data_IF_920868156488
#
_entry.id   IF_920868156488
#
_cell.length_a   1.000
_cell.length_b   1.000
_cell.length_c   1.000
_cell.angle_alpha   90.00
_cell.angle_beta   90.00
_cell.angle_gamma   90.00
#
_symmetry.space_group_name_H-M   'P 1'
#
loop_
_entity.id
_entity.type
_entity.pdbx_description
1 polymer ?
#
# COMPACT_ATOMS: atom_id res chain seq x y z
N UNK A 1 19.33 3.53 -48.31
CA UNK A 1 18.12 4.40 -48.21
C UNK A 1 18.40 5.39 -47.30
N UNK A 2 18.73 6.73 -47.79
CA UNK A 2 18.44 7.84 -46.82
C UNK A 2 17.21 8.62 -46.45
N UNK A 3 16.97 9.36 -45.40
CA UNK A 3 15.97 9.94 -44.41
C UNK A 3 16.13 10.94 -44.31
N UNK A 4 15.29 11.78 -43.44
CA UNK A 4 15.07 12.99 -42.68
C UNK A 4 16.36 13.14 -41.81
N UNK A 5 16.48 11.75 -41.28
CA UNK A 5 17.68 11.93 -40.25
C UNK A 5 19.08 12.08 -40.29
N UNK A 6 19.24 11.42 -42.10
CA UNK A 6 20.78 12.07 -42.51
C UNK A 6 21.27 13.29 -42.63
N UNK A 7 20.33 14.54 -42.51
CA UNK A 7 20.21 15.84 -42.94
C UNK A 7 21.22 16.27 -41.85
N UNK A 8 21.85 17.00 -42.35
CA UNK A 8 22.78 18.01 -41.81
C UNK A 8 21.73 19.04 -40.83
N UNK A 9 21.99 19.68 -40.06
CA UNK A 9 21.88 21.40 -39.52
C UNK A 9 22.45 22.14 -40.02
N UNK A 10 24.16 21.59 -40.74
CA UNK A 10 24.60 22.94 -42.02
C UNK A 10 23.74 22.66 -43.20
N UNK A 11 23.25 23.86 -43.76
CA UNK A 11 22.70 24.35 -44.73
C UNK A 11 23.84 23.91 -45.99
N UNK A 12 24.60 23.72 -46.05
CA UNK A 12 25.85 23.47 -47.22
C UNK A 12 26.28 21.87 -47.44
N UNK A 13 26.03 20.97 -45.86
CA UNK A 13 26.44 19.97 -46.19
C UNK A 13 25.04 18.71 -46.26
N UNK A 14 23.74 20.09 -47.18
CA UNK A 14 22.80 18.71 -47.57
C UNK A 14 22.61 18.47 -48.54
N UNK A 15 23.46 19.14 -49.64
CA UNK A 15 23.21 19.50 -51.10
C UNK A 15 22.54 17.63 -51.89
N UNK A 16 23.40 16.30 -51.01
CA UNK A 16 23.15 15.76 -51.76
C UNK A 16 23.07 14.38 -50.47
N UNK A 17 22.47 14.96 -49.33
CA UNK A 17 22.54 14.08 -47.99
C UNK A 17 21.40 13.41 -48.49
N UNK A 18 20.21 13.38 -48.81
CA UNK A 18 19.41 12.32 -49.24
C UNK A 18 19.42 12.06 -51.03
N UNK A 19 19.40 10.42 -51.13
CA UNK A 19 19.50 10.43 -52.52
C UNK A 19 18.61 10.21 -53.47
N UNK A 20 17.43 10.67 -52.85
CA UNK A 20 16.53 11.64 -54.10
C UNK A 20 16.09 13.04 -54.00
N UNK A 21 17.22 13.65 -52.84
CA UNK A 21 17.03 15.22 -52.79
C UNK A 21 18.32 15.93 -53.82
N UNK A 22 18.39 16.46 -54.49
CA UNK A 22 19.42 16.85 -54.91
C UNK A 22 19.72 18.59 -54.82
N UNK A 23 20.17 19.92 -53.75
CA UNK A 23 19.83 20.59 -54.01
C UNK A 23 21.60 21.68 -54.40
N UNK A 24 22.13 20.57 -55.50
CA UNK A 24 23.49 20.82 -55.95
C UNK A 24 23.53 22.63 -56.69
N UNK A 25 24.01 24.02 -56.27
CA UNK A 25 24.37 24.67 -57.22
C UNK A 25 24.60 24.61 -58.80
N UNK A 26 23.51 24.89 -59.36
CA UNK A 26 23.70 24.97 -60.93
C UNK A 26 22.80 23.75 -61.55
N UNK A 27 21.83 23.64 -60.62
CA UNK A 27 21.01 22.50 -61.23
C UNK A 27 19.84 23.01 -62.36
N UNK A 28 19.33 22.47 -63.22
CA UNK A 28 18.13 22.57 -63.96
C UNK A 28 16.71 22.64 -63.56
N UNK A 29 15.84 23.89 -63.84
CA UNK A 29 14.69 23.76 -63.04
C UNK A 29 14.06 22.26 -62.90
N UNK A 30 14.10 21.35 -63.86
CA UNK A 30 13.10 20.21 -63.60
C UNK A 30 13.58 19.30 -62.46
N UNK A 31 15.02 19.21 -61.85
CA UNK A 31 15.71 18.37 -61.23
C UNK A 31 15.64 19.49 -59.47
N UNK A 32 15.24 20.98 -59.22
CA UNK A 32 15.24 21.70 -58.43
C UNK A 32 13.52 21.04 -57.79
N UNK A 33 12.25 21.00 -58.71
CA UNK A 33 11.03 20.63 -58.97
C UNK A 33 10.58 19.04 -58.40
N UNK A 34 11.96 18.24 -58.87
CA UNK A 34 12.13 16.93 -58.52
C UNK A 34 12.74 17.16 -56.84
N UNK A 35 13.42 17.52 -56.50
CA UNK A 35 14.13 17.73 -54.56
C UNK A 35 12.86 17.99 -54.04
N UNK A 36 12.17 19.45 -54.43
CA UNK A 36 10.81 19.80 -53.37
C UNK A 36 10.11 18.91 -53.97
N UNK A 37 9.55 17.83 -54.18
CA UNK A 37 8.35 17.39 -54.38
C UNK A 37 8.94 16.11 -53.64
N UNK A 38 10.38 15.20 -53.38
CA UNK A 38 10.84 14.51 -52.56
C UNK A 38 10.55 15.10 -51.09
N UNK A 39 11.17 16.37 -51.03
CA UNK A 39 11.31 16.73 -49.73
C UNK A 39 10.13 16.81 -49.13
N UNK A 40 8.78 17.13 -49.66
CA UNK A 40 7.36 16.81 -49.19
C UNK A 40 6.96 15.44 -49.06
N UNK A 41 7.82 15.02 -49.61
CA UNK A 41 7.75 13.33 -49.22
C UNK A 41 8.29 12.50 -48.27
N UNK A 42 9.85 13.30 -47.53
CA UNK A 42 9.74 12.91 -46.55
C UNK A 42 9.53 13.28 -45.64
N UNK A 43 8.98 14.62 -45.65
CA UNK A 43 8.46 15.41 -44.34
C UNK A 43 7.01 14.92 -44.39
N UNK A 44 6.22 14.60 -44.98
CA UNK A 44 5.20 13.42 -44.60
C UNK A 44 5.44 12.15 -44.19
N UNK A 45 6.31 11.67 -44.72
CA UNK A 45 6.83 10.20 -43.99
C UNK A 45 7.29 10.57 -42.28
N UNK A 46 8.07 11.34 -42.17
CA UNK A 46 8.09 12.19 -40.45
C UNK A 46 6.87 12.63 -39.80
N UNK A 47 5.87 12.98 -40.25
CA UNK A 47 4.88 13.39 -40.12
C UNK A 47 3.72 12.22 -39.61
N UNK A 48 4.00 11.29 -40.46
CA UNK A 48 3.23 9.80 -40.29
C UNK A 48 3.82 9.24 -38.91
N UNK A 49 5.14 9.13 -39.11
CA UNK A 49 5.72 8.56 -37.98
C UNK A 49 5.13 9.12 -36.66
N UNK A 50 5.60 10.30 -36.67
CA UNK A 50 5.68 10.99 -34.88
C UNK A 50 3.83 10.96 -34.77
N UNK A 51 2.55 11.06 -35.64
CA UNK A 51 1.43 11.02 -35.92
C UNK A 51 0.92 9.54 -35.02
N UNK A 52 1.49 8.56 -35.46
CA UNK A 52 1.23 7.31 -34.87
C UNK A 52 0.78 6.18 -35.98
N UNK A 53 0.64 6.92 -37.63
CA UNK A 53 0.37 6.13 -38.72
C UNK A 53 1.30 5.25 -38.81
N UNK A 54 2.23 4.48 -38.28
CA UNK A 54 2.53 3.15 -38.15
C UNK A 54 2.37 1.74 -37.99
N UNK A 55 2.94 0.52 -38.94
CA UNK A 55 2.19 -0.43 -38.68
C UNK A 55 3.16 -1.42 -37.27
N UNK A 56 2.31 -1.88 -36.50
CA UNK A 56 2.78 -2.77 -35.23
C UNK A 56 2.54 -4.07 -35.23
N UNK A 57 3.46 -4.90 -35.48
CA UNK A 57 3.10 -6.61 -35.21
C UNK A 57 3.82 -7.21 -34.11
N UNK A 58 3.86 -8.38 -34.22
CA UNK A 58 4.62 -9.20 -33.20
C UNK A 58 3.64 -9.36 -31.48
N UNK A 59 4.38 -9.16 -29.80
CA UNK A 59 4.19 -9.88 -29.27
C UNK A 59 4.15 -8.64 -28.53
N UNK A 60 3.22 -9.03 -27.40
CA UNK A 60 3.78 -8.03 -25.79
C UNK A 60 5.29 -7.84 -25.36
N UNK A 61 6.48 -8.65 -25.84
CA UNK A 61 7.87 -8.86 -25.34
C UNK A 61 8.67 -8.82 -26.79
N UNK A 62 8.27 -8.58 -27.87
CA UNK A 62 8.59 -8.95 -29.33
C UNK A 62 7.93 -7.86 -30.07
N UNK A 63 8.21 -6.45 -30.15
CA UNK A 63 7.35 -5.49 -30.98
C UNK A 63 7.98 -5.29 -32.35
N UNK A 64 7.35 -5.61 -33.41
CA UNK A 64 8.03 -5.11 -34.76
C UNK A 64 7.52 -3.56 -35.07
N UNK A 65 8.09 -2.78 -35.00
CA UNK A 65 7.64 -1.26 -35.69
C UNK A 65 7.77 -1.33 -37.30
N UNK A 66 6.84 -0.52 -38.21
CA UNK A 66 7.42 -0.62 -39.59
C UNK A 66 6.75 1.31 -39.73
N UNK A 67 7.69 2.33 -39.93
CA UNK A 67 7.87 3.59 -40.22
C UNK A 67 7.39 3.98 -41.73
N UNK A 68 6.94 4.53 -41.61
CA UNK A 68 6.78 5.26 -43.65
C UNK A 68 8.30 5.89 -43.72
N UNK A 69 9.28 6.01 -42.24
CA UNK A 69 10.79 6.69 -43.08
C UNK A 69 11.37 5.64 -43.05
N UNK A 70 12.21 5.23 -44.46
CA UNK A 70 12.97 4.29 -44.56
C UNK A 70 14.14 4.09 -43.60
N UNK A 71 14.34 3.94 -42.45
CA UNK A 71 15.51 4.41 -41.27
C UNK A 71 15.92 2.97 -41.57
N UNK A 72 17.38 2.81 -41.93
CA UNK A 72 17.75 1.64 -42.21
C UNK A 72 19.18 1.47 -40.74
N UNK A 73 19.59 2.58 -39.99
CA UNK A 73 20.07 1.94 -38.69
C UNK A 73 19.60 3.38 -37.91
N UNK A 74 20.53 2.77 -36.53
CA UNK A 74 19.62 3.50 -35.24
C UNK A 74 20.42 4.83 -34.94
N UNK A 75 19.67 6.10 -35.22
CA UNK A 75 20.59 7.56 -34.99
C UNK A 75 19.64 8.07 -33.74
N UNK A 76 20.45 8.92 -32.50
CA UNK A 76 19.64 9.08 -31.94
C UNK A 76 19.10 10.49 -32.59
N UNK A 77 17.60 10.41 -31.48
CA UNK A 77 16.58 11.47 -31.69
C UNK A 77 15.54 10.42 -32.72
N UNK A 78 15.91 9.58 -33.54
CA UNK A 78 14.53 8.90 -33.91
C UNK A 78 13.24 8.30 -33.01
N UNK A 79 12.22 9.51 -33.48
CA UNK A 79 10.83 9.40 -32.79
C UNK A 79 9.73 9.06 -33.56
N UNK A 80 9.26 7.89 -32.84
CA UNK A 80 7.83 7.50 -33.16
C UNK A 80 6.85 7.48 -31.87
N UNK A 81 5.92 7.52 -32.32
CA UNK A 81 4.40 7.24 -32.19
C UNK A 81 3.93 5.99 -32.26
N UNK A 82 2.84 5.39 -31.21
CA UNK A 82 2.15 4.54 -31.73
C UNK A 82 1.00 3.94 -30.56
N UNK A 83 0.65 3.21 -31.50
CA UNK A 83 -0.97 2.80 -30.59
C UNK A 83 -0.61 1.85 -29.70
N UNK A 84 -1.04 1.03 -28.54
CA UNK A 84 -0.77 -0.25 -28.02
C UNK A 84 -1.70 -0.58 -28.05
N UNK A 85 -1.71 -2.20 -28.97
CA UNK A 85 -2.69 -3.02 -29.31
C UNK A 85 -2.73 -4.16 -27.46
N UNK A 86 -2.04 -3.72 -26.92
CA UNK A 86 -1.96 -4.39 -25.95
C UNK A 86 -1.04 -4.43 -24.58
N UNK A 87 -0.88 -4.99 -23.73
CA UNK A 87 -0.68 -4.87 -22.20
C UNK A 87 1.03 -5.49 -22.69
N UNK A 88 2.00 -4.80 -22.17
CA UNK A 88 3.34 -5.32 -21.60
C UNK A 88 3.26 -6.17 -20.83
N UNK A 89 3.91 -7.51 -20.65
CA UNK A 89 4.18 -8.38 -19.32
C UNK A 89 4.95 -8.84 -18.77
N UNK A 90 6.39 -8.40 -19.94
CA UNK A 90 7.42 -8.07 -19.51
C UNK A 90 8.34 -7.38 -20.20
N UNK A 91 9.51 -7.14 -20.18
CA UNK A 91 10.62 -6.28 -20.96
C UNK A 91 10.27 -5.73 -22.47
N UNK A 92 9.40 -5.26 -23.27
CA UNK A 92 9.54 -5.51 -24.78
C UNK A 92 11.15 -4.72 -25.31
N UNK A 93 11.13 -5.64 -26.60
CA UNK A 93 12.47 -5.31 -27.30
C UNK A 93 11.53 -4.91 -28.96
N UNK A 94 12.03 -3.45 -29.25
CA UNK A 94 10.87 -3.14 -30.26
C UNK A 94 12.26 -3.15 -31.39
N UNK A 95 12.12 -3.47 -32.60
CA UNK A 95 12.68 -3.55 -33.91
C UNK A 95 12.08 -2.91 -34.97
N UNK A 96 12.70 -1.60 -35.69
CA UNK A 96 12.17 -0.58 -36.36
C UNK A 96 12.70 -0.99 -37.74
N UNK A 97 11.94 -1.28 -38.48
CA UNK A 97 11.81 -1.14 -40.09
C UNK A 97 13.32 -3.01 -40.52
N UNK A 98 12.86 -3.52 -39.50
CA UNK A 98 13.64 -4.98 -39.44
C UNK A 98 15.25 -4.66 -39.08
N UNK A 99 15.14 -3.81 -38.54
CA UNK A 99 17.10 -3.93 -37.53
C UNK A 99 16.77 -3.99 -36.37
N UNK A 100 18.03 -4.40 -35.71
CA UNK A 100 17.81 -5.38 -34.71
C UNK A 100 17.07 -4.89 -33.82
N UNK A 101 16.88 -6.05 -32.90
CA UNK A 101 15.97 -5.62 -31.70
C UNK A 101 16.47 -4.81 -30.60
N UNK A 102 16.21 -3.76 -30.00
CA UNK A 102 16.83 -2.46 -29.13
C UNK A 102 15.67 -2.58 -28.26
N UNK A 103 15.46 -3.08 -26.47
CA UNK A 103 14.96 -2.58 -25.37
C UNK A 103 14.29 -1.31 -25.20
N UNK A 104 13.38 -1.34 -24.38
CA UNK A 104 12.56 -0.38 -23.98
C UNK A 104 12.73 0.40 -22.34
N UNK A 105 13.05 1.34 -22.48
CA UNK A 105 13.36 1.84 -21.05
C UNK A 105 12.20 2.76 -20.34
N UNK A 106 12.21 3.14 -19.25
CA UNK A 106 11.30 4.79 -18.27
C UNK A 106 12.41 5.03 -17.85
N UNK A 107 11.56 6.44 -17.60
CA UNK A 107 12.33 7.41 -15.90
C UNK A 107 11.41 6.85 -14.80
N UNK A 108 12.33 6.50 -13.54
CA UNK A 108 11.86 6.28 -12.39
C UNK A 108 12.38 7.65 -11.59
N UNK A 109 11.65 7.34 -10.20
CA UNK A 109 12.47 8.25 -9.15
C UNK A 109 13.63 7.50 -8.56
N UNK A 110 14.27 6.11 -9.09
CA UNK A 110 15.58 5.38 -8.88
C UNK A 110 16.78 6.16 -9.77
N UNK A 111 16.39 6.55 -11.12
CA UNK A 111 16.80 6.94 -12.21
C UNK A 111 16.56 5.69 -13.73
N UNK A 112 16.38 5.40 -14.83
CA UNK A 112 16.47 4.90 -15.67
C UNK A 112 16.20 3.18 -15.68
N UNK A 113 15.39 2.54 -16.01
CA UNK A 113 15.34 1.51 -15.59
C UNK A 113 14.35 0.44 -17.20
N UNK A 114 14.25 -0.49 -17.15
CA UNK A 114 13.83 -1.43 -18.34
C UNK A 114 12.30 -1.31 -17.73
N UNK A 115 11.71 -1.37 -18.88
CA UNK A 115 9.96 -1.41 -18.79
C UNK A 115 9.69 -2.82 -17.91
N UNK A 116 8.54 -2.43 -17.05
CA UNK A 116 7.82 -3.54 -16.33
C UNK A 116 6.62 -4.16 -16.32
N UNK A 117 6.24 -5.18 -16.65
CA UNK A 117 4.26 -5.60 -17.25
C UNK A 117 3.60 -4.27 -16.22
N UNK A 118 2.67 -3.81 -17.70
CA UNK A 118 1.76 -2.64 -17.20
C UNK A 118 2.41 -1.48 -17.51
N UNK A 119 3.56 -1.06 -18.01
CA UNK A 119 3.96 0.38 -18.51
C UNK A 119 3.50 0.68 -19.37
N UNK A 120 2.68 -0.19 -20.33
CA UNK A 120 2.24 -0.43 -21.80
C UNK A 120 0.60 -0.75 -21.91
N UNK A 121 -0.28 -0.30 -21.88
CA UNK A 121 -1.53 -0.27 -21.52
C UNK A 121 -2.55 -0.41 -23.14
N UNK A 122 -3.04 -1.41 -23.94
CA UNK A 122 -3.97 -1.40 -24.76
C UNK A 122 -5.01 0.00 -25.09
N UNK A 123 -4.58 0.12 -25.92
CA UNK A 123 -5.89 1.43 -26.72
C UNK A 123 -4.95 2.46 -26.37
N UNK A 124 -4.12 2.87 -25.42
CA UNK A 124 -3.09 4.32 -25.53
C UNK A 124 -1.96 4.52 -26.20
N UNK A 125 -2.06 5.76 -26.32
CA UNK A 125 -1.21 6.55 -26.77
C UNK A 125 0.44 6.26 -26.83
N UNK A 126 1.39 5.93 -27.03
CA UNK A 126 3.11 5.97 -26.45
C UNK A 126 3.53 6.74 -27.52
N UNK A 127 4.93 7.33 -27.23
CA UNK A 127 6.13 8.14 -27.87
C UNK A 127 7.16 7.63 -27.35
N UNK A 128 8.08 6.99 -28.35
CA UNK A 128 9.31 6.73 -27.62
C UNK A 128 9.92 7.21 -28.52
N UNK A 129 11.33 7.54 -27.85
CA UNK A 129 12.82 7.84 -28.87
C UNK A 129 14.10 6.86 -28.63
N UNK A 130 14.46 6.90 -29.65
CA UNK A 130 16.11 5.88 -29.53
C UNK A 130 17.19 6.85 -29.37
N UNK A 131 17.70 6.05 -28.24
CA UNK A 131 19.36 6.67 -27.80
C UNK A 131 20.29 5.72 -27.67
N UNK A 132 21.07 5.89 -28.05
CA UNK A 132 22.25 5.83 -28.26
C UNK A 132 23.01 5.32 -26.64
N UNK A 133 22.76 5.90 -25.78
CA UNK A 133 23.85 5.85 -24.52
C UNK A 133 22.55 4.98 -23.22
N UNK A 134 21.71 4.60 -23.85
CA UNK A 134 21.07 3.57 -22.82
C UNK A 134 21.62 1.51 -23.23
N UNK A 135 21.12 1.30 -22.13
CA UNK A 135 21.74 -0.08 -22.13
C UNK A 135 23.36 -0.25 -22.88
N UNK A 136 23.66 0.02 -21.51
CA UNK A 136 25.39 0.15 -21.59
C UNK A 136 25.98 0.76 -22.58
N UNK A 137 25.48 1.76 -23.06
CA UNK A 137 25.87 2.16 -24.43
C UNK A 137 25.54 1.37 -26.07
N UNK A 138 24.55 0.33 -25.58
CA UNK A 138 24.59 -0.71 -26.84
C UNK A 138 23.48 0.08 -27.67
N UNK A 139 22.68 0.80 -26.91
CA UNK A 139 21.34 1.81 -27.41
C UNK A 139 19.98 1.04 -26.91
N UNK A 140 18.81 1.31 -27.05
CA UNK A 140 17.51 1.40 -26.53
C UNK A 140 16.36 2.46 -27.25
N UNK A 141 15.74 1.95 -26.66
CA UNK A 141 14.22 2.90 -26.66
C UNK A 141 14.00 3.60 -25.13
N UNK A 142 13.44 4.58 -25.33
CA UNK A 142 13.25 5.57 -23.99
C UNK A 142 11.50 5.57 -24.00
N UNK A 143 11.00 5.57 -23.34
CA UNK A 143 9.32 5.54 -23.49
C UNK A 143 8.79 7.02 -22.49
N UNK A 144 8.77 7.87 -23.17
CA UNK A 144 8.45 9.20 -22.81
C UNK A 144 7.46 9.34 -21.07
N UNK A 145 6.22 8.72 -21.63
CA UNK A 145 5.05 8.55 -20.60
C UNK A 145 4.83 7.23 -20.62
N UNK A 146 5.54 6.30 -20.01
CA UNK A 146 4.62 5.28 -19.41
C UNK A 146 3.98 5.45 -18.65
N UNK A 147 2.76 4.33 -18.63
CA UNK A 147 1.62 4.32 -17.37
C UNK A 147 2.12 4.37 -16.09
N UNK A 148 1.47 5.43 -15.12
CA UNK A 148 1.92 5.26 -14.05
C UNK A 148 1.65 3.98 -13.27
N UNK A 149 2.16 2.78 -12.77
CA UNK A 149 2.07 2.26 -11.80
C UNK A 149 1.05 2.68 -10.78
N UNK A 150 0.27 1.78 -10.12
CA UNK A 150 -0.68 1.96 -9.16
C UNK A 150 0.20 2.09 -7.97
N UNK A 151 0.83 3.06 -6.87
CA UNK A 151 1.58 3.65 -6.52
C UNK A 151 1.51 2.61 -4.85
N UNK A 152 0.53 1.85 -4.82
CA UNK A 152 0.23 0.94 -3.77
C UNK A 152 0.78 -0.32 -4.17
N UNK A 153 2.10 -0.89 -3.22
CA UNK A 153 2.08 -2.02 -3.22
C UNK A 153 1.30 -3.14 -2.56
N UNK A 154 1.02 -4.71 -3.15
CA UNK A 154 0.33 -5.40 -2.71
C UNK A 154 0.45 -6.00 -1.03
N UNK A 155 -0.27 -6.37 -0.32
CA UNK A 155 -0.21 -6.51 0.80
C UNK A 155 -0.04 -5.74 1.79
N UNK A 156 -0.25 -4.06 1.30
CA UNK A 156 -0.57 -3.13 2.61
C UNK A 156 -1.75 -3.19 2.85
N UNK A 157 -1.90 -2.77 4.18
CA UNK A 157 -3.28 -2.79 4.85
C UNK A 157 -3.34 -1.28 5.09
N UNK A 158 -4.60 -1.31 4.94
CA UNK A 158 -5.24 0.50 5.04
C UNK A 158 -6.77 0.06 5.67
N UNK A 159 -7.20 1.13 6.12
CA UNK A 159 -8.22 1.54 6.45
C UNK A 159 -9.37 2.30 5.59
N UNK A 160 -10.43 1.66 5.65
CA UNK A 160 -11.33 2.28 4.79
C UNK A 160 -13.01 2.54 5.45
N UNK A 161 -13.48 3.60 4.99
CA UNK A 161 -14.19 4.22 5.44
C UNK A 161 -16.41 3.62 5.03
N UNK A 162 -15.76 2.98 3.90
CA UNK A 162 -17.04 2.13 3.46
C UNK A 162 -16.96 0.44 3.21
N UNK A 163 -18.41 0.42 3.35
CA UNK A 163 -19.15 -1.14 3.51
C UNK A 163 -18.30 -1.98 2.23
N UNK A 164 -17.83 -1.63 0.90
CA UNK A 164 -17.46 -2.44 -0.12
C UNK A 164 -16.13 -2.01 -0.64
N UNK A 165 -15.51 -2.72 -0.44
CA UNK A 165 -13.61 -2.69 -0.87
C UNK A 165 -13.88 -2.11 -2.37
N UNK A 166 -12.88 -1.16 -2.85
CA UNK A 166 -12.54 -0.55 -4.10
C UNK A 166 -12.17 -1.72 -5.10
N UNK A 167 -12.10 -2.16 -6.19
CA UNK A 167 -11.62 -2.44 -7.11
C UNK A 167 -10.08 -2.57 -6.84
N UNK A 168 -9.77 -4.07 -6.83
CA UNK A 168 -7.96 -4.07 -6.28
C UNK A 168 -7.67 -3.99 -4.90
N UNK A 169 -8.47 -4.01 -4.08
CA UNK A 169 -8.53 -4.05 -2.53
C UNK A 169 -9.63 -5.12 -2.07
N UNK A 170 -9.12 -6.10 -1.15
CA UNK A 170 -9.85 -7.43 -0.20
C UNK A 170 -9.87 -6.65 0.72
N UNK A 171 -11.53 -7.15 1.59
CA UNK A 171 -11.43 -7.10 2.97
C UNK A 171 -10.38 -7.95 4.02
N UNK A 172 -10.24 -7.21 4.57
CA UNK A 172 -9.37 -8.22 5.41
C UNK A 172 -10.14 -9.25 6.41
N UNK A 173 -11.26 -10.41 6.22
CA UNK A 173 -11.63 -10.74 6.48
C UNK A 173 -11.23 -12.55 6.66
N UNK A 174 -10.20 -12.93 6.58
CA UNK A 174 -9.56 -14.19 6.80
C UNK A 174 -9.62 -15.28 5.07
N UNK A 175 -10.61 -14.91 4.64
CA UNK A 175 -10.91 -15.48 3.55
C UNK A 175 -9.79 -15.76 2.66
N UNK A 176 -10.05 -17.84 2.04
CA UNK A 176 -8.85 -18.16 1.19
C UNK A 176 -8.70 -17.49 -0.27
N UNK A 177 -7.85 -17.26 -0.41
CA UNK A 177 -7.30 -16.95 -2.11
C UNK A 177 -6.88 -17.63 -3.11
N UNK A 178 -6.90 -17.97 -4.55
CA UNK A 178 -5.91 -18.35 -5.39
C UNK A 178 -4.12 -17.97 -5.21
N UNK A 179 -3.60 -18.40 -5.22
CA UNK A 179 -2.34 -18.38 -5.48
C UNK A 179 -1.74 -17.46 -6.76
N UNK A 180 -2.61 -18.56 -7.63
CA UNK A 180 -2.68 -18.18 -9.07
C UNK A 180 -3.06 -16.37 -9.66
N UNK A 181 -4.28 -16.62 -8.75
CA UNK A 181 -5.23 -15.52 -9.11
C UNK A 181 -4.55 -13.91 -8.64
N UNK A 182 -3.77 -14.13 -7.47
CA UNK A 182 -3.57 -13.22 -6.42
C UNK A 182 -1.81 -13.41 -5.91
N UNK A 183 -1.12 -13.75 -7.11
CA UNK A 183 0.55 -14.04 -7.25
C UNK A 183 1.57 -12.68 -6.50
N UNK A 184 0.95 -11.47 -6.58
CA UNK A 184 1.18 -10.57 -5.96
C UNK A 184 1.26 -10.26 -4.53
N UNK A 185 -0.07 -10.32 -4.15
CA UNK A 185 -0.41 -10.61 -2.54
C UNK A 185 0.30 -11.62 -2.43
N UNK A 186 -0.03 -13.10 -2.35
CA UNK A 186 0.63 -13.92 -1.91
C UNK A 186 2.37 -13.84 -1.96
N UNK A 187 2.83 -12.94 -2.74
CA UNK A 187 4.51 -13.16 -2.92
C UNK A 187 4.86 -11.64 -1.70
N UNK A 188 3.95 -11.35 -1.12
CA UNK A 188 3.90 -10.19 -0.50
C UNK A 188 3.80 -10.58 1.12
N UNK A 189 2.41 -11.42 1.51
CA UNK A 189 2.30 -11.99 2.46
C UNK A 189 2.35 -13.31 3.03
N UNK A 190 2.48 -14.26 1.67
CA UNK A 190 3.15 -15.19 2.11
C UNK A 190 1.89 -16.38 2.73
N UNK A 191 2.03 -17.20 4.03
CA UNK A 191 1.41 -18.06 4.72
C UNK A 191 0.82 -17.49 5.82
N UNK A 192 1.42 -16.18 6.69
CA UNK A 192 1.83 -15.64 7.36
C UNK A 192 0.40 -15.56 8.31
N UNK A 193 -0.79 -15.37 7.35
CA UNK A 193 -2.66 -15.01 7.77
C UNK A 193 -3.01 -16.65 7.59
N UNK A 194 -2.88 -17.77 7.05
CA UNK A 194 -2.93 -19.11 7.26
C UNK A 194 -2.53 -19.45 6.03
N UNK A 195 -1.82 -20.71 6.04
CA UNK A 195 -1.34 -21.73 4.60
C UNK A 195 -2.47 -22.27 3.46
N UNK A 196 -3.71 -21.62 4.06
CA UNK A 196 -5.17 -22.61 3.01
C UNK A 196 -4.71 -23.75 2.83
N UNK A 197 -4.71 -24.54 1.54
CA UNK A 197 -4.89 -26.19 1.29
C UNK A 197 -3.24 -26.33 1.91
N UNK A 198 -1.84 -25.39 1.62
CA UNK A 198 -0.76 -25.45 1.32
C UNK A 198 -0.19 -25.93 0.22
N UNK A 199 -0.94 -25.34 -0.84
CA UNK A 199 -0.38 -25.42 -2.19
C UNK A 199 -1.41 -24.83 -3.13
N UNK A 200 -2.46 -24.32 -3.56
CA UNK A 200 -3.25 -23.41 -4.60
C UNK A 200 -3.58 -22.15 -3.63
N UNK A 201 -3.86 -21.95 -2.58
CA UNK A 201 -4.66 -21.31 -1.14
C UNK A 201 -3.80 -20.55 -0.26
N UNK A 202 -3.96 -19.27 -0.25
CA UNK A 202 -3.43 -19.00 1.30
C UNK A 202 -4.51 -17.88 1.80
N UNK A 203 -4.73 -17.59 2.54
CA UNK A 203 -5.68 -16.31 3.81
C UNK A 203 -5.08 -15.38 3.61
N UNK A 204 -5.88 -14.40 3.41
CA UNK A 204 -6.07 -13.26 3.99
C UNK A 204 -5.93 -12.85 5.47
N UNK A 205 -5.31 -11.73 6.14
CA UNK A 205 -5.69 -11.21 7.14
C UNK A 205 -7.16 -11.16 7.94
N UNK A 206 -7.71 -12.23 8.72
CA UNK A 206 -8.62 -11.44 9.60
C UNK A 206 -8.38 -10.73 10.89
N UNK A 207 -9.07 -9.49 10.73
CA UNK A 207 -8.84 -8.01 11.39
C UNK A 207 -10.00 -7.89 11.96
N UNK A 208 -11.37 -8.36 11.75
CA UNK A 208 -12.52 -8.15 12.11
C UNK A 208 -12.62 -7.62 13.91
N UNK A 209 -13.10 -7.36 14.62
CA UNK A 209 -12.96 -6.66 16.30
C UNK A 209 -11.33 -6.70 16.22
N UNK A 210 -10.50 -6.50 15.51
CA UNK A 210 -9.38 -6.76 16.05
C UNK A 210 -8.64 -5.40 15.98
N UNK A 211 -7.09 -4.76 17.66
CA UNK A 211 -6.99 -3.39 17.08
C UNK A 211 -5.19 -3.97 16.54
N UNK A 212 -5.11 -3.34 15.38
CA UNK A 212 -3.81 -3.74 15.03
C UNK A 212 -2.36 -2.89 15.97
N UNK A 213 -1.33 -3.60 16.24
CA UNK A 213 -0.51 -2.86 17.13
C UNK A 213 1.22 -3.24 16.40
N UNK A 214 1.85 -2.26 16.46
CA UNK A 214 3.30 -2.69 16.01
C UNK A 214 4.15 -4.35 16.62
N UNK A 215 4.82 -4.45 15.72
CA UNK A 215 5.89 -5.29 15.79
C UNK A 215 6.78 -4.61 16.78
N UNK A 216 7.15 -5.11 18.24
CA UNK A 216 8.38 -4.67 19.33
C UNK A 216 10.01 -4.22 18.18
N UNK A 217 10.03 -5.47 17.32
CA UNK A 217 11.28 -5.43 16.92
C UNK A 217 12.42 -4.76 17.22
N UNK A 218 13.11 -5.17 18.35
CA UNK A 218 14.13 -5.29 18.78
C UNK A 218 13.95 -3.63 19.82
N UNK A 219 12.86 -3.30 20.04
CA UNK A 219 12.50 -2.12 21.17
C UNK A 219 12.71 -2.60 22.79
N UNK A 220 12.24 -3.82 22.82
CA UNK A 220 12.35 -4.74 23.78
C UNK A 220 10.85 -3.71 24.89
N UNK A 221 9.58 -3.41 24.49
CA UNK A 221 8.68 -2.98 25.20
C UNK A 221 7.63 -4.33 25.09
N UNK A 222 7.44 -4.88 23.81
CA UNK A 222 6.61 -6.31 23.80
C UNK A 222 7.55 -7.45 23.00
N UNK A 223 9.08 -8.07 23.84
CA UNK A 223 9.36 -8.59 23.38
C UNK A 223 9.03 -10.21 23.11
N UNK A 224 7.92 -10.89 23.66
CA UNK A 224 7.39 -11.93 23.24
C UNK A 224 6.17 -11.77 22.59
N UNK A 225 6.32 -11.03 21.98
CA UNK A 225 5.03 -11.37 20.54
C UNK A 225 5.94 -11.12 19.07
N UNK A 226 4.97 -12.58 18.60
CA UNK A 226 5.26 -12.89 17.00
C UNK A 226 4.36 -12.57 16.35
N UNK A 227 4.83 -12.06 15.12
CA UNK A 227 4.49 -11.06 13.74
C UNK A 227 3.11 -11.72 13.43
N UNK A 228 2.11 -11.78 13.36
CA UNK A 228 0.63 -11.67 13.16
C UNK A 228 0.15 -12.88 14.12
N UNK A 229 0.57 -12.94 15.46
CA UNK A 229 -0.25 -13.58 16.45
C UNK A 229 -1.12 -12.72 16.95
N UNK A 230 -2.53 -13.36 17.03
CA UNK A 230 -3.44 -13.21 17.69
C UNK A 230 -3.56 -13.06 19.27
N UNK A 231 -4.31 -12.06 20.31
CA UNK A 231 -4.14 -12.07 21.70
C UNK A 231 -5.69 -11.39 22.05
N UNK A 232 -6.20 -12.43 22.59
CA UNK A 232 -7.10 -12.24 23.60
C UNK A 232 -6.54 -11.10 24.68
N UNK A 233 -8.17 -10.21 24.89
CA UNK A 233 -7.61 -9.18 25.64
C UNK A 233 -7.55 -9.38 27.47
N UNK A 234 -5.88 -9.02 28.08
CA UNK A 234 -5.44 -9.63 29.39
C UNK A 234 -6.65 -9.17 30.27
N UNK A 235 -7.23 -8.20 30.16
CA UNK A 235 -8.44 -7.68 31.26
C UNK A 235 -9.96 -8.11 31.27
N UNK A 236 -10.03 -8.91 30.11
CA UNK A 236 -11.16 -9.86 29.99
C UNK A 236 -11.57 -10.52 31.12
N UNK A 237 -10.85 -11.26 31.83
CA UNK A 237 -10.76 -12.29 32.81
C UNK A 237 -9.65 -11.87 34.16
N UNK A 238 -10.24 -11.40 35.19
CA UNK A 238 -8.87 -10.96 36.18
C UNK A 238 -9.87 -10.99 37.46
N UNK A 239 -9.21 -11.43 38.42
CA UNK A 239 -9.55 -11.50 40.04
C UNK A 239 -9.32 -10.23 40.88
N UNK A 240 -10.55 -9.73 41.67
CA UNK A 240 -10.58 -9.06 42.47
C UNK A 240 -10.02 -9.67 43.50
N UNK A 241 -9.28 -9.38 44.34
CA UNK A 241 -8.83 -9.44 45.77
C UNK A 241 -8.63 -7.78 46.53
N UNK A 242 -9.10 -8.45 48.09
CA UNK A 242 -9.09 -7.18 48.92
C UNK A 242 -9.24 -7.92 50.87
N UNK A 243 -7.88 -7.20 51.15
CA UNK A 243 -8.21 -7.73 52.86
C UNK A 243 -8.91 -6.49 53.40
N UNK A 244 -9.46 -6.84 54.75
CA UNK A 244 -9.84 -6.60 55.99
C UNK A 244 -9.51 -6.27 57.31
N UNK A 245 -8.79 -5.09 57.70
CA UNK A 245 -8.18 -5.52 58.82
C UNK A 245 -8.96 -5.62 60.24
N UNK A 246 -8.71 -6.30 61.47
CA UNK A 246 -9.06 -6.81 62.16
C UNK A 246 -9.39 -6.16 63.02
N UNK A 247 -10.95 -5.54 63.50
CA UNK A 247 -11.63 -4.83 64.00
C UNK A 247 -11.19 -4.90 65.95
N UNK A 248 -10.69 -5.91 66.04
CA UNK A 248 -10.10 -5.63 67.69
C UNK A 248 -11.43 -6.37 68.60
N UNK A 249 -10.71 -6.46 69.96
CA UNK A 249 -11.69 -6.53 70.89
C UNK A 249 -12.02 -4.96 70.83
N UNK A 250 -13.29 -4.99 70.95
CA UNK A 250 -13.85 -3.21 71.77
C UNK A 250 -15.41 -3.32 72.46
N UNK A 251 -15.43 -2.11 73.52
CA UNK A 251 -16.75 -2.31 73.91
C UNK A 251 -17.21 -0.87 73.26
N UNK A 252 -18.92 -0.21 73.64
CA UNK A 252 -19.44 0.83 73.21
C UNK A 252 -19.70 1.41 74.68
N UNK A 253 -19.89 2.41 74.74
CA UNK A 253 -20.22 3.30 76.28
C UNK A 253 -21.69 4.01 75.56
N UNK A 254 -22.56 3.75 76.37
CA UNK A 254 -24.20 4.18 76.26
C UNK A 254 -24.78 5.04 77.64
N UNK A 255 -25.51 5.96 77.20
CA UNK A 255 -25.86 6.76 78.87
C UNK A 255 -27.59 6.11 78.54
N UNK A 256 -27.48 6.48 79.72
CA UNK A 256 -28.94 5.56 80.64
C UNK A 256 -28.98 6.20 81.83
N UNK A 257 -30.03 6.27 82.29
CA UNK A 257 -30.70 7.18 82.68
C UNK A 257 -31.19 5.98 84.02
N UNK A 258 -30.72 6.09 85.05
CA UNK A 258 -30.38 4.53 86.30
C UNK A 258 -31.46 6.10 87.81
N UNK A 259 -32.73 5.01 88.02
CA UNK A 259 -33.36 5.10 89.24
C UNK A 259 -32.56 4.74 90.20
N UNK A 260 -32.03 5.67 90.96
CA UNK A 260 -31.21 5.97 92.71
C UNK A 260 -32.37 6.25 93.41
N UNK A 261 -32.48 5.31 94.23
CA UNK A 261 -33.17 5.18 95.50
C UNK A 261 -32.36 5.36 96.82
N UNK A 262 -33.02 6.22 97.23
CA UNK A 262 -31.66 6.91 98.73
C UNK A 262 -32.57 7.04 99.71
N UNK A 263 -32.15 6.78 101.00
CA UNK A 263 -33.16 7.13 102.25
C UNK A 263 -32.24 6.69 103.31
N UNK A 264 -31.71 7.69 104.34
CA UNK A 264 -30.34 7.80 105.22
C UNK A 264 -31.35 6.41 106.39
N UNK A 265 -31.73 6.06 106.28
CA UNK A 265 -32.52 4.63 107.21
C UNK A 265 -33.60 4.00 106.75
N UNK A 266 -33.78 3.39 105.66
CA UNK A 266 -34.15 2.62 104.33
C UNK A 266 -35.73 2.67 105.07
N UNK A 267 -36.36 3.89 105.38
CA UNK A 267 -37.77 4.13 105.85
C UNK A 267 -38.56 5.55 104.96
N UNK A 268 -38.02 6.23 104.48
CA UNK A 268 -38.46 7.27 103.52
C UNK A 268 -37.39 7.20 102.32
N UNK A 269 -38.31 6.47 101.71
CA UNK A 269 -36.70 6.41 100.00
C UNK A 269 -37.90 8.02 98.92
N UNK A 270 -36.84 8.38 98.32
CA UNK A 270 -37.24 9.30 97.40
C UNK A 270 -36.63 9.08 95.86
N UNK A 271 -37.46 8.32 94.98
CA UNK A 271 -36.45 7.99 94.04
C UNK A 271 -36.57 9.29 92.60
N UNK A 272 -35.10 9.33 92.56
CA UNK A 272 -34.61 10.43 91.73
C UNK A 272 -33.97 10.13 90.24
N UNK A 273 -33.98 10.38 89.41
CA UNK A 273 -33.27 9.98 88.10
C UNK A 273 -31.97 10.99 87.17
N UNK A 274 -30.67 9.86 87.75
CA UNK A 274 -29.49 10.49 87.26
C UNK A 274 -29.00 9.85 85.52
N UNK A 275 -28.71 10.90 84.78
CA UNK A 275 -27.62 10.13 83.91
C UNK A 275 -26.51 9.84 84.14
N UNK A 276 -26.13 8.30 83.76
CA UNK A 276 -24.55 7.54 83.99
C UNK A 276 -24.64 7.03 82.80
N UNK A 277 -23.51 7.17 82.43
CA UNK A 277 -22.45 6.68 81.24
C UNK A 277 -22.05 4.98 81.70
N UNK A 278 -22.32 4.16 81.05
CA UNK A 278 -22.22 2.65 81.11
C UNK A 278 -21.58 2.06 79.80
N UNK A 279 -20.17 1.23 79.72
CA UNK A 279 -20.09 0.31 78.61
C UNK A 279 -20.54 -0.65 78.93
N UNK A 280 -20.73 -1.32 77.34
CA UNK A 280 -21.18 -2.95 77.59
C UNK A 280 -19.73 -3.49 77.83
N UNK A 281 -19.95 -5.43 78.07
CA UNK A 281 -19.13 -6.20 77.79
C UNK A 281 -18.61 -5.85 76.75
N UNK A 282 -16.66 -6.15 76.70
CA UNK A 282 -15.99 -6.32 75.40
C UNK A 282 -16.93 -7.19 74.79
N UNK A 283 -17.09 -6.67 73.64
CA UNK A 283 -17.21 -7.55 72.29
C UNK A 283 -16.00 -8.38 71.81
N UNK A 284 -15.71 -9.70 71.72
CA UNK A 284 -14.48 -10.49 71.34
C UNK A 284 -13.62 -9.92 70.05
N UNK A 285 -13.24 -10.43 69.42
CA UNK A 285 -12.86 -10.82 67.55
C UNK A 285 -13.65 -11.26 67.20
N UNK A 286 -13.86 -10.32 66.37
CA UNK A 286 -14.95 -10.33 64.86
C UNK A 286 -14.49 -10.04 63.81
N UNK A 287 -15.09 -10.37 62.57
CA UNK A 287 -14.34 -10.94 61.47
C UNK A 287 -15.69 -9.64 60.01
N UNK A 288 -15.11 -9.11 59.39
CA UNK A 288 -15.32 -8.29 58.24
C UNK A 288 -15.25 -9.33 57.05
N UNK A 289 -16.62 -9.47 56.57
CA UNK A 289 -16.83 -10.17 55.25
C UNK A 289 -16.52 -8.69 54.07
N UNK A 290 -15.49 -9.35 53.04
CA UNK A 290 -15.84 -8.10 51.52
C UNK A 290 -16.24 -8.81 50.60
N UNK A 291 -17.38 -8.22 49.94
CA UNK A 291 -17.91 -8.96 48.96
C UNK A 291 -17.21 -7.82 47.68
N UNK A 292 -16.75 -8.16 46.60
CA UNK A 292 -16.13 -7.59 45.35
C UNK A 292 -16.95 -8.33 44.39
N UNK A 293 -17.98 -7.69 43.96
CA UNK A 293 -18.63 -8.17 42.87
C UNK A 293 -17.93 -7.72 41.31
N UNK A 294 -18.28 -7.99 40.47
CA UNK A 294 -17.76 -8.06 39.17
C UNK A 294 -18.62 -6.37 38.68
N UNK A 295 -17.52 -5.65 38.15
CA UNK A 295 -18.54 -4.47 37.65
C UNK A 295 -17.90 -4.37 35.93
N UNK A 296 -18.76 -3.58 35.26
CA UNK A 296 -18.21 -3.80 33.92
C UNK A 296 -18.72 -4.62 33.17
N UNK A 297 -18.64 -4.75 31.38
CA UNK A 297 -18.70 -5.30 30.84
C UNK A 297 -17.54 -6.44 30.27
N UNK A 298 -17.75 -7.39 29.24
CA UNK A 298 -17.42 -8.63 28.84
C UNK A 298 -16.16 -8.34 27.63
N UNK A 299 -15.60 -6.35 27.84
CA UNK A 299 -14.61 -6.85 27.07
C UNK A 299 -14.21 -4.73 27.79
N UNK A 300 -12.62 -5.06 27.59
CA UNK A 300 -12.51 -3.86 28.21
C UNK A 300 -11.43 -3.16 26.90
N UNK A 301 -11.76 -2.00 26.38
CA UNK A 301 -11.55 -1.30 25.01
C UNK A 301 -11.72 0.47 25.40
N UNK A 302 -10.61 0.68 24.85
CA UNK A 302 -10.92 2.59 24.37
C UNK A 302 -12.25 2.66 23.76
N UNK A 303 -12.62 4.09 24.00
CA UNK A 303 -13.12 4.66 22.78
C UNK A 303 -12.87 4.18 20.97
N UNK A 304 -13.50 3.96 20.40
CA UNK A 304 -13.73 3.64 18.98
C UNK A 304 -14.56 3.41 18.24
N UNK A 305 -14.35 3.58 17.25
CA UNK A 305 -15.26 3.66 15.61
C UNK A 305 -14.94 2.18 14.63
N UNK A 306 -15.84 1.51 14.68
CA UNK A 306 -15.34 0.01 13.66
C UNK A 306 -15.37 0.96 12.05
N UNK A 307 -14.55 0.33 11.28
CA UNK A 307 -14.44 0.68 9.26
C UNK A 307 -13.57 -0.56 9.24
N UNK A 308 -13.33 -0.44 7.92
CA UNK A 308 -13.40 -1.70 7.64
C UNK A 308 -11.47 -1.58 7.01
N UNK A 309 -10.91 -2.48 7.16
CA UNK A 309 -8.76 -3.07 6.98
C UNK A 309 -9.13 -3.45 6.13
N UNK A 310 -8.79 -3.07 4.29
CA UNK A 310 -8.73 -3.57 3.68
C UNK A 310 -7.31 -4.09 3.03
N UNK A 311 -6.53 -4.91 2.07
CA UNK A 311 -5.65 -5.19 2.03
C UNK A 311 -5.44 -4.98 -0.07
N UNK A 312 -4.11 -4.36 -0.23
CA UNK A 312 -4.08 -4.58 -1.66
C UNK A 312 -3.68 -5.63 -2.49
N UNK A 313 -5.10 -6.10 -3.23
CA UNK A 313 -4.50 -7.49 -3.84
C UNK A 313 -3.34 -7.33 -5.14
#
# INVERSE_FOLDING_TARGET
MSSIYDWSLSAASNANADNIINWTEGQPPSTVNNSARSMMQRVREYMCDIGGDVTVEGSSSRIAIQSKTPVTAYINGITLRFRALGINIDQPMISLNNIDYKPVFKATYQGVKPLESGDIQAGALYEIVFCSLLNNGSGGWFLSSPTPQQSTPAGVISMFGAPTAPSGWIPCDGRLLSRTQYGALFSAIGEWWGKGDGQTTFAVPDLRGVFLRGTDAGKNIDPNRAFASFQDSQNRWHSHSGSVGEAGEHNHSYTTWKRNNGGADGKNGWDWYSQITENTAISGRHSHSLNINADGGNEARPVNIAIQYIIKA
#
